data_IF_694845257981
#
_entry.id   IF_694845257981
#
_cell.length_a   1.000
_cell.length_b   1.000
_cell.length_c   1.000
_cell.angle_alpha   90.00
_cell.angle_beta   90.00
_cell.angle_gamma   90.00
#
_symmetry.space_group_name_H-M   'P 1'
#
loop_
_entity.id
_entity.type
_entity.pdbx_description
1 polymer ?
#
# COMPACT_ATOMS: atom_id res chain seq x y z
N UNK A 1 -16.55 24.69 -15.79
CA UNK A 1 -15.31 23.58 -15.78
C UNK A 1 -15.80 23.06 -14.79
N UNK A 2 -15.99 21.61 -15.00
CA UNK A 2 -15.42 20.08 -13.93
C UNK A 2 -14.33 20.37 -13.15
N UNK A 3 -13.54 20.34 -12.02
CA UNK A 3 -12.80 20.37 -11.49
C UNK A 3 -12.54 18.91 -11.48
N UNK A 4 -10.90 17.77 -12.06
CA UNK A 4 -10.84 16.49 -11.98
C UNK A 4 -10.97 16.39 -10.75
N UNK A 5 -11.81 15.48 -10.41
CA UNK A 5 -11.44 14.83 -8.73
C UNK A 5 -9.64 14.22 -8.76
N UNK A 6 -9.19 14.39 -7.39
CA UNK A 6 -7.87 14.66 -7.57
C UNK A 6 -7.48 13.18 -6.86
N UNK A 7 -6.24 13.05 -6.34
CA UNK A 7 -5.71 11.92 -5.45
C UNK A 7 -4.06 11.93 -5.41
N UNK A 8 -3.89 11.59 -4.19
CA UNK A 8 -2.53 11.24 -3.30
C UNK A 8 -2.46 9.81 -3.48
N UNK A 9 -1.35 9.61 -4.34
CA UNK A 9 -0.66 8.38 -3.69
C UNK A 9 1.01 8.20 -3.07
N UNK A 10 1.05 7.91 -2.35
CA UNK A 10 2.40 7.77 -1.22
C UNK A 10 3.03 6.71 -1.66
N UNK A 11 4.53 6.56 -1.96
CA UNK A 11 4.89 6.12 -2.41
C UNK A 11 4.71 5.89 -4.19
N UNK A 12 4.22 6.83 -4.38
CA UNK A 12 3.10 6.71 -5.83
C UNK A 12 4.65 6.37 -7.29
N UNK A 13 5.68 6.71 -7.32
CA UNK A 13 6.94 6.84 -8.21
C UNK A 13 7.26 5.66 -8.46
N UNK A 14 7.19 4.29 -7.86
CA UNK A 14 7.49 2.68 -8.75
C UNK A 14 6.49 1.87 -7.96
N UNK A 15 6.46 0.45 -8.50
CA UNK A 15 6.16 -0.75 -7.84
C UNK A 15 4.09 -0.50 -7.54
N UNK A 16 3.76 -1.02 -7.10
CA UNK A 16 2.55 -0.51 -6.55
C UNK A 16 1.80 0.58 -7.05
N UNK A 17 2.42 1.55 -6.16
CA UNK A 17 2.18 3.19 -5.80
C UNK A 17 2.06 3.61 -7.45
N UNK A 18 3.00 3.25 -8.43
CA UNK A 18 3.24 3.63 -9.79
C UNK A 18 1.87 3.21 -10.72
N UNK A 19 1.44 2.15 -10.14
CA UNK A 19 0.47 1.03 -11.04
C UNK A 19 -0.93 2.16 -10.49
N UNK A 20 -1.34 1.90 -9.30
CA UNK A 20 -2.08 2.68 -8.84
C UNK A 20 -2.15 4.23 -9.58
N UNK A 21 -0.87 5.01 -9.73
CA UNK A 21 -0.91 5.94 -10.00
C UNK A 21 -1.45 6.19 -11.16
N UNK A 22 -0.83 5.25 -12.13
CA UNK A 22 -1.14 5.36 -13.93
C UNK A 22 -2.52 5.14 -13.76
N UNK A 23 -3.07 4.05 -13.14
CA UNK A 23 -4.85 3.93 -13.50
C UNK A 23 -5.83 4.91 -13.35
N UNK A 24 -5.71 5.44 -12.24
CA UNK A 24 -6.06 6.58 -11.82
C UNK A 24 -5.74 7.63 -12.77
N UNK A 25 -4.97 7.99 -13.35
CA UNK A 25 -4.57 8.86 -14.08
C UNK A 25 -5.33 8.70 -15.74
N UNK A 26 -5.24 7.30 -15.90
CA UNK A 26 -5.97 7.01 -17.36
C UNK A 26 -7.67 6.84 -16.77
N UNK A 27 -8.33 6.67 -15.98
CA UNK A 27 -9.55 6.82 -15.46
C UNK A 27 -9.94 8.42 -15.46
N UNK A 28 -9.02 9.11 -16.06
CA UNK A 28 -9.33 11.00 -15.84
C UNK A 28 -8.73 11.67 -14.71
N UNK A 29 -7.91 11.34 -13.60
CA UNK A 29 -7.54 11.92 -12.37
C UNK A 29 -6.69 12.86 -12.56
N UNK A 30 -6.80 14.09 -11.74
CA UNK A 30 -5.53 14.71 -11.51
C UNK A 30 -4.53 13.68 -9.80
N UNK A 31 -3.61 13.35 -10.64
CA UNK A 31 -2.64 12.31 -9.49
C UNK A 31 -1.84 13.09 -8.82
N UNK A 32 -1.89 13.00 -7.83
CA UNK A 32 -0.12 13.82 -7.11
C UNK A 32 0.71 12.30 -6.75
N UNK A 33 2.02 12.62 -7.11
CA UNK A 33 2.47 11.39 -6.99
C UNK A 33 3.60 11.49 -5.96
N UNK A 34 3.27 11.18 -5.05
CA UNK A 34 4.20 11.28 -3.58
C UNK A 34 5.35 10.45 -3.71
N UNK A 35 6.41 10.96 -3.65
CA UNK A 35 8.14 10.27 -3.50
C UNK A 35 8.48 11.12 -2.36
N UNK A 36 9.64 10.03 -2.13
CA UNK A 36 10.97 10.05 -0.63
C UNK A 36 12.04 10.46 -1.37
N UNK A 37 12.93 9.51 -2.22
CA UNK A 37 14.21 9.54 -2.96
C UNK A 37 13.88 10.16 -4.72
N UNK A 38 12.34 8.69 -5.06
CA UNK A 38 12.75 8.50 -6.64
C UNK A 38 12.61 9.40 -7.38
N UNK A 39 12.89 10.95 -7.03
CA UNK A 39 12.49 12.11 -8.37
C UNK A 39 12.66 11.51 -9.85
N UNK A 40 13.16 10.78 -10.28
CA UNK A 40 13.15 10.79 -11.57
C UNK A 40 12.08 10.37 -12.08
N UNK A 41 11.94 9.00 -10.98
CA UNK A 41 10.94 7.96 -11.70
C UNK A 41 9.14 8.65 -11.63
N UNK A 42 9.14 9.93 -10.44
CA UNK A 42 8.29 10.24 -9.92
C UNK A 42 8.07 11.85 -11.34
N UNK A 43 8.64 11.99 -11.91
CA UNK A 43 8.34 12.84 -12.54
C UNK A 43 8.12 12.48 -14.37
N UNK A 44 9.00 11.23 -14.59
CA UNK A 44 8.80 10.78 -15.57
C UNK A 44 7.58 9.78 -15.68
N UNK A 45 6.92 9.77 -14.60
CA UNK A 45 5.53 9.21 -14.02
C UNK A 45 4.67 10.41 -14.25
N UNK A 46 4.86 11.69 -13.63
CA UNK A 46 4.30 12.58 -14.18
C UNK A 46 3.56 13.00 -15.50
N UNK A 47 4.91 13.12 -16.34
CA UNK A 47 5.02 13.62 -17.26
C UNK A 47 4.63 12.63 -18.18
N UNK A 48 4.17 11.39 -17.83
CA UNK A 48 3.46 10.60 -19.03
C UNK A 48 1.91 10.34 -18.53
N UNK A 49 1.83 11.46 -17.58
CA UNK A 49 -0.33 10.96 -16.88
C UNK A 49 -0.49 12.66 -18.25
N UNK A 50 -2.01 12.25 -18.35
CA UNK A 50 -2.80 13.71 -18.63
C UNK A 50 -3.07 15.01 -17.69
N UNK A 51 -3.11 14.83 -16.60
CA UNK A 51 -2.91 15.93 -15.19
C UNK A 51 -2.14 14.80 -14.18
N UNK A 52 -1.02 15.16 -13.86
CA UNK A 52 -0.62 14.70 -12.97
C UNK A 52 0.61 15.85 -12.45
N UNK A 53 1.10 15.79 -11.38
CA UNK A 53 2.00 16.49 -9.99
C UNK A 53 2.74 16.17 -9.42
N UNK A 54 4.07 15.94 -8.79
CA UNK A 54 4.71 15.55 -7.84
C UNK A 54 4.71 16.35 -6.82
N UNK A 55 4.73 15.20 -5.62
CA UNK A 55 5.05 15.80 -4.20
C UNK A 55 6.41 15.43 -3.16
N UNK A 56 7.25 16.45 -2.86
CA UNK A 56 8.54 15.09 -2.19
C UNK A 56 8.38 14.90 -0.72
N UNK A 57 8.33 14.21 -0.13
CA UNK A 57 8.36 14.13 1.61
C UNK A 57 8.93 13.01 2.40
N UNK A 58 9.73 13.07 3.35
CA UNK A 58 10.23 11.65 3.96
C UNK A 58 9.06 11.58 4.86
N UNK A 59 8.15 10.23 4.60
CA UNK A 59 7.73 9.84 6.00
C UNK A 59 8.07 9.49 7.36
N UNK A 60 8.97 9.28 7.36
CA UNK A 60 9.95 9.15 8.72
C UNK A 60 9.82 10.56 9.46
N UNK A 61 9.94 11.77 9.07
CA UNK A 61 9.10 12.84 9.48
C UNK A 61 8.03 12.98 8.90
N UNK A 62 6.62 12.71 10.39
CA UNK A 62 5.35 13.00 10.24
C UNK A 62 4.59 14.22 10.65
N UNK A 63 5.47 15.07 10.84
CA UNK A 63 5.10 16.42 10.82
C UNK A 63 5.44 16.95 9.48
N UNK A 64 6.65 17.12 9.10
CA UNK A 64 6.49 17.16 7.22
C UNK A 64 5.02 16.71 6.85
N UNK A 65 5.34 15.28 6.64
CA UNK A 65 4.02 14.56 5.84
C UNK A 65 2.61 15.73 6.46
N UNK A 66 2.23 15.26 7.67
CA UNK A 66 0.97 16.12 7.97
C UNK A 66 1.11 17.80 7.06
N UNK A 67 2.02 18.25 7.11
CA UNK A 67 2.13 19.96 6.71
C UNK A 67 1.96 19.79 4.76
N UNK A 68 2.14 18.09 4.49
CA UNK A 68 2.26 18.32 2.80
C UNK A 68 0.85 17.98 2.82
N UNK A 69 -0.21 17.56 3.80
CA UNK A 69 -1.57 17.09 3.47
C UNK A 69 -2.25 18.28 3.73
N UNK A 70 -1.64 18.91 3.95
CA UNK A 70 -2.22 20.29 4.87
C UNK A 70 -2.38 21.91 3.48
N UNK A 71 -1.16 21.82 2.67
CA UNK A 71 -0.90 21.78 1.52
C UNK A 71 -1.96 21.60 0.65
N UNK A 72 -1.69 20.20 0.36
CA UNK A 72 -2.37 19.49 -0.46
C UNK A 72 -4.51 19.72 -0.74
N UNK A 73 -4.00 19.99 0.53
CA UNK A 73 -5.92 20.11 0.96
C UNK A 73 -6.32 21.73 0.91
N UNK A 74 -5.22 22.34 0.83
CA UNK A 74 -5.65 23.50 0.74
C UNK A 74 -6.13 24.47 -0.53
N UNK A 75 -5.36 23.74 -1.61
CA UNK A 75 -5.29 23.85 -2.72
C UNK A 75 -5.95 23.19 -4.05
N UNK A 76 -5.99 22.13 -3.62
CA UNK A 76 -6.74 20.51 -4.33
C UNK A 76 -8.72 21.24 -4.29
N UNK A 77 -9.31 21.52 -5.23
CA UNK A 77 -11.10 21.14 -4.71
C UNK A 77 -11.37 20.68 -4.74
N UNK A 78 -11.68 19.18 -5.01
CA UNK A 78 -11.90 18.14 -4.95
C UNK A 78 -10.80 17.32 -5.23
N UNK A 79 -10.51 17.56 -3.75
CA UNK A 79 -9.30 15.88 -3.21
C UNK A 79 -10.23 14.91 -3.06
N UNK A 80 -10.53 13.71 -3.62
CA UNK A 80 -11.23 13.16 -3.09
C UNK A 80 -10.95 11.32 -2.45
N UNK A 81 -9.57 10.96 -3.05
CA UNK A 81 -8.78 9.56 -3.04
C UNK A 81 -7.22 10.26 -2.50
N UNK A 82 -6.78 9.45 -0.79
CA UNK A 82 -6.10 9.30 -0.43
C UNK A 82 -5.34 8.12 -0.29
N UNK A 83 -4.56 7.86 -1.16
CA UNK A 83 -4.06 6.20 -0.80
C UNK A 83 -2.69 6.17 -0.27
N UNK A 84 -2.74 5.51 1.05
CA UNK A 84 -1.34 5.42 1.81
C UNK A 84 -0.65 3.98 1.20
N UNK A 85 0.45 3.89 0.45
CA UNK A 85 0.82 2.96 -0.30
C UNK A 85 2.34 2.54 0.37
N UNK A 86 3.12 3.96 0.16
CA UNK A 86 4.29 3.48 0.46
C UNK A 86 4.28 2.96 1.70
N UNK A 87 5.59 2.29 2.63
CA UNK A 87 5.91 1.15 3.16
C UNK A 87 7.61 0.78 3.09
N UNK A 88 7.88 0.86 3.92
CA UNK A 88 9.15 -0.26 3.92
C UNK A 88 9.37 -1.95 4.82
N UNK A 89 9.82 -2.59 3.89
CA UNK A 89 10.04 -3.88 3.82
C UNK A 89 11.82 -4.43 4.38
N UNK A 90 11.85 -4.23 6.03
CA UNK A 90 13.20 -4.95 6.47
C UNK A 90 12.79 -6.39 6.76
N UNK A 91 14.15 -7.10 6.92
CA UNK A 91 14.57 -8.23 7.26
C UNK A 91 14.32 -8.19 8.49
N UNK A 92 13.81 -8.80 9.60
CA UNK A 92 14.00 -9.12 10.88
C UNK A 92 13.38 -10.35 11.57
N UNK A 93 13.64 -10.70 12.38
CA UNK A 93 12.58 -12.14 12.53
C UNK A 93 11.92 -12.05 14.59
N UNK A 94 11.02 -12.91 14.15
CA UNK A 94 10.66 -13.39 15.99
C UNK A 94 11.40 -13.41 17.14
N UNK A 95 12.37 -14.00 16.80
CA UNK A 95 13.43 -14.35 17.83
C UNK A 95 14.69 -13.29 18.29
N UNK A 96 14.74 -12.37 17.63
CA UNK A 96 15.49 -11.05 18.29
C UNK A 96 14.66 -9.58 17.37
N UNK A 97 14.34 -9.04 17.94
CA UNK A 97 13.19 -7.71 17.47
C UNK A 97 14.72 -6.56 17.90
N UNK A 98 14.88 -6.16 16.12
CA UNK A 98 16.02 -4.44 16.27
C UNK A 98 14.58 -3.52 16.65
N UNK A 99 14.95 -2.49 17.49
CA UNK A 99 14.66 -1.60 17.73
C UNK A 99 14.43 -0.38 16.86
N UNK A 100 15.84 -0.65 15.92
CA UNK A 100 15.62 0.67 15.40
C UNK A 100 14.32 0.03 13.85
N UNK A 101 14.59 -1.07 13.70
CA UNK A 101 14.13 -1.52 12.30
C UNK A 101 12.59 -1.33 13.12
N UNK A 102 12.04 -1.60 13.92
CA UNK A 102 11.00 -1.71 14.66
C UNK A 102 10.58 -0.21 14.43
N UNK A 103 11.05 0.95 15.07
CA UNK A 103 10.41 2.08 15.59
C UNK A 103 10.21 2.30 14.19
N UNK A 104 11.05 1.99 13.04
CA UNK A 104 11.18 2.80 11.60
C UNK A 104 9.81 2.21 10.69
N UNK A 105 9.59 1.14 10.83
CA UNK A 105 8.58 0.66 10.45
C UNK A 105 7.45 1.09 10.93
N UNK A 106 7.24 1.49 12.27
CA UNK A 106 5.95 1.75 13.07
C UNK A 106 5.89 3.12 12.84
N UNK A 107 6.70 4.11 12.59
CA UNK A 107 6.57 5.73 11.98
C UNK A 107 5.85 5.32 10.94
N UNK A 108 7.31 4.62 9.78
CA UNK A 108 6.81 4.82 8.20
C UNK A 108 5.11 4.27 7.59
N UNK A 109 4.71 3.02 8.32
CA UNK A 109 3.90 2.22 7.90
C UNK A 109 2.68 2.40 8.30
N UNK A 110 2.61 2.86 10.17
CA UNK A 110 1.54 2.98 10.64
C UNK A 110 1.18 4.38 11.13
N UNK A 111 2.25 5.38 11.95
CA UNK A 111 1.61 6.48 12.65
C UNK A 111 1.56 7.48 11.37
N UNK A 112 2.67 7.61 10.58
CA UNK A 112 2.22 8.60 10.18
C UNK A 112 1.16 8.71 8.92
N UNK A 113 1.28 7.40 8.05
CA UNK A 113 -0.26 7.22 6.99
C UNK A 113 -1.62 7.17 8.07
N UNK A 114 -1.58 6.97 9.54
CA UNK A 114 -2.74 7.44 10.36
C UNK A 114 -3.00 9.15 10.59
N UNK A 115 -2.14 9.60 10.91
CA UNK A 115 -2.01 10.87 10.73
C UNK A 115 -2.31 11.50 9.53
N UNK A 116 -1.58 11.23 8.45
CA UNK A 116 -1.87 11.70 6.67
C UNK A 116 -3.51 11.81 7.10
N UNK A 117 -4.06 10.25 7.36
CA UNK A 117 -5.19 9.82 7.59
C UNK A 117 -6.31 10.74 7.83
N UNK A 118 -5.91 11.14 9.16
CA UNK A 118 -6.72 12.21 9.98
C UNK A 118 -7.03 13.05 9.60
N UNK A 119 -5.83 13.82 8.83
CA UNK A 119 -5.58 15.46 8.82
C UNK A 119 -5.86 15.63 7.16
N UNK A 120 -6.23 14.07 6.51
CA UNK A 120 -6.88 14.48 5.29
C UNK A 120 -8.49 14.34 5.07
N UNK A 121 -9.03 14.01 6.00
CA UNK A 121 -10.34 13.70 6.54
C UNK A 121 -10.67 14.86 7.19
N UNK A 122 -9.82 15.59 7.74
CA UNK A 122 -10.50 16.74 8.76
C UNK A 122 -9.92 18.19 8.16
N UNK A 123 -9.45 18.03 6.24
CA UNK A 123 -9.01 19.03 5.64
C UNK A 123 -9.64 18.89 3.91
N UNK A 124 -9.33 18.09 3.43
CA UNK A 124 -9.51 17.98 1.91
C UNK A 124 -10.93 18.00 1.87
N UNK A 125 -11.75 19.00 0.98
CA UNK A 125 -12.40 19.09 0.31
C UNK A 125 -13.07 18.09 -1.23
N UNK A 126 -14.08 17.27 -0.70
CA UNK A 126 -14.29 16.57 -2.23
C UNK A 126 -16.28 16.79 -2.11
N UNK A 127 -16.97 17.54 -3.03
CA UNK A 127 -18.17 17.28 -3.38
C UNK A 127 -18.67 15.95 -3.03
N UNK A 128 -18.19 14.85 -3.40
CA UNK A 128 -18.08 13.20 -4.16
C UNK A 128 -17.88 12.49 -2.54
N UNK A 129 -17.62 13.44 -1.68
CA UNK A 129 -17.19 12.67 -0.37
C UNK A 129 -15.69 12.05 -0.39
N UNK A 130 -14.76 12.01 0.91
CA UNK A 130 -13.30 11.29 0.68
C UNK A 130 -13.29 10.01 0.85
N UNK A 131 -11.96 9.52 0.48
CA UNK A 131 -11.94 8.06 0.38
C UNK A 131 -10.41 7.89 1.50
N UNK A 132 -10.26 7.22 2.17
CA UNK A 132 -8.81 7.00 2.69
C UNK A 132 -8.54 5.37 2.07
N UNK A 133 -7.99 5.14 1.53
CA UNK A 133 -7.29 3.40 1.23
C UNK A 133 -6.37 3.17 1.60
N UNK A 134 -5.97 1.95 2.75
CA UNK A 134 -4.81 1.81 3.24
C UNK A 134 -4.15 0.35 2.52
N UNK A 135 -3.01 0.92 1.74
CA UNK A 135 -2.15 -0.37 1.56
C UNK A 135 -1.47 -1.39 3.04
N UNK A 136 -2.53 -2.26 3.08
CA UNK A 136 -1.85 -3.33 4.26
C UNK A 136 -1.30 -4.59 3.62
N UNK A 137 -1.36 -5.69 4.07
CA UNK A 137 -0.47 -7.07 3.60
C UNK A 137 -1.92 -8.00 4.39
N UNK A 138 -1.31 -9.05 3.43
CA UNK A 138 -2.14 -10.75 3.42
C UNK A 138 -1.99 -10.97 4.78
N UNK A 139 -0.41 -10.58 5.34
CA UNK A 139 0.44 -11.30 6.70
C UNK A 139 -1.18 -10.83 7.99
N UNK A 140 -1.91 -9.73 7.47
CA UNK A 140 -2.75 -9.01 8.33
C UNK A 140 -4.08 -10.60 9.14
N UNK A 141 -4.49 -11.28 8.65
CA UNK A 141 -4.54 -12.58 8.55
C UNK A 141 -4.21 -13.72 8.39
N UNK A 142 -2.73 -13.67 7.78
CA UNK A 142 -1.98 -15.00 7.79
C UNK A 142 -0.84 -14.50 8.69
N UNK A 143 -0.54 -14.41 9.89
CA UNK A 143 0.84 -14.14 10.41
C UNK A 143 1.91 -14.97 10.43
N UNK A 144 2.66 -14.63 10.16
CA UNK A 144 4.49 -15.62 10.49
C UNK A 144 5.43 -15.15 11.15
N UNK A 145 6.41 -15.86 12.04
CA UNK A 145 7.49 -15.14 12.00
C UNK A 145 8.42 -14.19 11.30
N UNK A 146 8.26 -14.15 10.39
CA UNK A 146 9.22 -13.43 9.39
C UNK A 146 8.99 -12.39 9.73
N UNK A 147 9.84 -11.20 9.02
CA UNK A 147 9.85 -9.75 8.59
C UNK A 147 8.61 -9.62 9.97
N UNK A 148 9.26 -9.52 11.10
CA UNK A 148 8.32 -8.96 12.15
C UNK A 148 8.19 -7.79 12.58
N UNK A 149 8.91 -6.98 12.46
CA UNK A 149 8.65 -5.65 12.66
C UNK A 149 7.58 -4.71 11.94
N UNK A 150 7.71 -5.22 9.99
CA UNK A 150 7.15 -5.13 9.32
C UNK A 150 5.65 -5.88 9.43
N UNK A 151 5.28 -6.89 10.11
CA UNK A 151 4.29 -7.61 10.48
C UNK A 151 3.45 -6.80 11.15
N UNK A 152 4.30 -6.61 12.00
CA UNK A 152 3.91 -5.74 13.50
C UNK A 152 2.93 -4.55 13.08
N UNK A 153 4.07 -3.79 11.90
CA UNK A 153 3.33 -2.44 11.57
C UNK A 153 2.37 -2.32 10.66
N UNK A 154 1.94 -3.23 9.79
CA UNK A 154 0.97 -3.65 9.30
C UNK A 154 -0.41 -3.74 9.47
N UNK A 155 -0.17 -4.55 11.14
CA UNK A 155 -1.22 -4.67 12.12
C UNK A 155 -1.64 -3.77 12.85
N UNK A 156 -0.45 -2.31 12.90
CA UNK A 156 -0.90 -1.80 13.60
C UNK A 156 -1.80 -0.38 12.42
N UNK A 157 -1.04 -0.77 11.08
CA UNK A 157 -1.72 0.58 10.34
C UNK A 157 -3.83 -0.06 9.81
N UNK A 158 -3.66 -1.58 9.96
CA UNK A 158 -4.65 -1.95 9.31
C UNK A 158 -6.01 -1.73 10.40
N UNK A 159 -5.39 -1.59 12.01
CA UNK A 159 -6.71 -1.60 13.13
C UNK A 159 -7.24 0.18 12.84
N UNK A 160 -6.37 1.22 12.21
CA UNK A 160 -6.81 2.18 12.11
C UNK A 160 -8.17 2.19 10.86
N UNK A 161 -8.40 1.50 9.80
CA UNK A 161 -8.76 1.45 9.08
C UNK A 161 -10.57 1.56 9.48
N UNK A 162 -10.65 1.08 10.15
CA UNK A 162 -12.20 0.68 11.47
C UNK A 162 -12.52 1.30 12.29
N UNK A 163 -11.55 1.99 13.11
CA UNK A 163 -11.60 3.03 13.93
C UNK A 163 -12.17 4.34 13.39
N UNK A 164 -11.00 4.29 11.80
CA UNK A 164 -11.38 6.03 11.38
C UNK A 164 -12.49 5.77 10.54
N UNK A 165 -13.39 4.84 9.81
CA UNK A 165 -14.66 4.45 9.43
C UNK A 165 -15.29 5.38 10.23
N UNK A 166 -14.92 4.65 11.85
CA UNK A 166 -16.34 4.44 12.77
C UNK A 166 -16.30 6.71 13.14
N UNK A 167 -15.17 7.14 13.13
CA UNK A 167 -15.43 8.23 13.39
C UNK A 167 -15.95 9.36 12.36
N UNK A 168 -16.25 8.95 11.47
CA UNK A 168 -16.51 9.48 10.42
C UNK A 168 -18.43 10.13 10.14
N UNK A 169 -18.39 11.93 10.57
CA UNK A 169 -20.02 12.24 10.46
C UNK A 169 -20.45 12.27 8.83
N UNK A 170 -19.85 12.41 7.67
CA UNK A 170 -20.01 12.62 6.71
C UNK A 170 -20.47 11.19 6.12
N UNK A 171 -21.74 10.70 5.82
CA UNK A 171 -21.66 9.05 5.17
C UNK A 171 -21.56 9.09 3.96
N UNK A 172 -20.84 9.79 2.84
CA UNK A 172 -20.31 9.69 2.41
C UNK A 172 -18.59 9.48 1.80
N UNK A 173 -18.37 9.32 2.93
CA UNK A 173 -16.40 9.56 3.82
C UNK A 173 -16.67 8.23 3.61
N UNK A 174 -15.34 7.53 3.00
CA UNK A 174 -14.89 5.98 3.27
C UNK A 174 -13.57 5.90 3.69
N UNK A 175 -13.60 4.99 4.67
CA UNK A 175 -12.06 4.20 5.22
C UNK A 175 -12.02 2.99 4.77
N UNK A 176 -10.92 2.73 4.18
CA UNK A 176 -10.37 1.01 3.56
C UNK A 176 -9.11 0.65 3.59
N UNK A 177 -9.19 -0.63 3.36
CA UNK A 177 -8.14 -1.57 3.37
C UNK A 177 -8.33 -2.21 2.19
N UNK A 178 -6.63 -2.23 1.29
CA UNK A 178 -6.20 -3.13 0.61
C UNK A 178 -5.01 -4.37 1.23
N UNK A 179 -5.35 -5.40 1.07
CA UNK A 179 -4.04 -6.82 1.53
C UNK A 179 -3.73 -7.23 0.39
N UNK A 180 -2.79 -6.98 -0.11
CA UNK A 180 -1.97 -7.55 -1.05
C UNK A 180 -1.12 -8.91 -0.60
N UNK A 181 -1.19 -10.05 -1.49
CA UNK A 181 -0.11 -10.87 -1.52
C UNK A 181 0.80 -10.67 -1.98
N UNK A 182 1.72 -12.06 -2.12
CA UNK A 182 3.01 -11.65 -2.61
C UNK A 182 2.58 -11.04 -4.55
N UNK A 183 3.18 -9.85 -4.82
CA UNK A 183 2.55 -8.90 -5.87
C UNK A 183 3.94 -8.79 -6.84
N UNK A 184 4.96 -8.69 -6.46
CA UNK A 184 6.23 -8.21 -6.65
C UNK A 184 7.47 -8.87 -5.74
N UNK A 185 8.31 -9.36 -7.19
CA UNK A 185 9.47 -9.60 -6.35
C UNK A 185 10.14 -8.66 -5.22
N UNK A 186 11.09 -9.28 -4.24
CA UNK A 186 11.83 -8.50 -2.90
C UNK A 186 12.95 -8.47 -4.21
N UNK A 187 13.74 -7.58 -3.79
CA UNK A 187 15.18 -6.82 -4.26
C UNK A 187 16.40 -8.29 -3.96
N UNK A 188 15.57 -9.03 -3.16
CA UNK A 188 17.22 -10.20 -2.49
C UNK A 188 16.38 -11.39 -3.52
N UNK A 189 15.42 -11.39 -4.21
CA UNK A 189 14.69 -12.59 -4.84
C UNK A 189 15.32 -13.35 -6.53
N UNK A 190 15.63 -14.38 -6.47
CA UNK A 190 15.85 -14.78 -7.77
C UNK A 190 14.53 -15.02 -8.51
N UNK A 191 14.50 -15.23 -10.49
CA UNK A 191 13.43 -14.88 -11.03
C UNK A 191 12.55 -16.59 -10.48
N UNK A 192 13.18 -17.32 -10.68
CA UNK A 192 13.02 -19.23 -9.97
C UNK A 192 12.05 -18.47 -8.35
N UNK A 193 12.87 -18.11 -7.38
CA UNK A 193 12.32 -17.78 -6.48
C UNK A 193 10.87 -17.20 -6.52
N UNK A 194 11.17 -16.38 -7.56
CA UNK A 194 9.23 -15.23 -7.62
C UNK A 194 8.55 -16.24 -8.03
N UNK A 195 8.68 -17.22 -9.29
CA UNK A 195 8.15 -17.76 -10.12
C UNK A 195 7.35 -18.93 -8.63
N UNK A 196 7.94 -18.97 -7.73
CA UNK A 196 7.66 -20.25 -6.79
C UNK A 196 6.27 -19.67 -5.90
N UNK A 197 7.25 -18.39 -5.56
CA UNK A 197 6.61 -17.35 -3.56
C UNK A 197 5.83 -17.15 -4.79
N UNK A 198 5.31 -17.10 -5.73
CA UNK A 198 4.06 -15.65 -6.34
C UNK A 198 2.31 -16.66 -6.51
N UNK A 199 2.93 -17.91 -6.57
CA UNK A 199 1.68 -19.08 -6.76
C UNK A 199 1.48 -20.14 -5.62
N UNK A 200 2.08 -19.58 -4.22
CA UNK A 200 1.90 -20.18 -3.02
C UNK A 200 0.49 -19.58 -2.24
N UNK A 201 -0.55 -19.98 -3.08
CA UNK A 201 -1.67 -19.11 -2.92
C UNK A 201 -2.64 -20.12 -3.46
N UNK A 202 -4.41 -20.27 -2.87
CA UNK A 202 -5.17 -20.99 -3.59
C UNK A 202 -5.18 -21.32 -5.12
N UNK A 203 -5.00 -20.04 -5.88
CA UNK A 203 -5.58 -19.81 -7.05
C UNK A 203 -4.41 -20.57 -7.71
N UNK A 204 -3.11 -20.83 -7.54
CA UNK A 204 -2.12 -21.18 -7.47
C UNK A 204 -1.89 -20.36 -9.02
N UNK A 205 -1.57 -18.90 -8.95
CA UNK A 205 -1.53 -17.91 -9.71
C UNK A 205 -0.80 -16.91 -9.44
N UNK A 206 -0.45 -15.94 -10.09
CA UNK A 206 0.67 -14.64 -9.78
C UNK A 206 -0.43 -13.61 -9.88
N UNK A 207 -1.05 -12.78 -8.95
CA UNK A 207 -1.24 -11.47 -8.07
C UNK A 207 -0.52 -10.27 -8.72
N UNK A 208 -1.76 -9.49 -9.78
CA UNK A 208 -0.28 -8.46 -10.62
C UNK A 208 -0.73 -7.26 -9.93
N UNK A 209 -0.01 -6.31 -10.17
CA UNK A 209 0.17 -4.92 -9.32
C UNK A 209 -1.19 -4.05 -10.03
N UNK A 210 -1.54 -4.91 -10.96
CA UNK A 210 -2.79 -3.94 -11.76
C UNK A 210 -4.18 -4.48 -10.78
N UNK A 211 -4.15 -5.76 -10.31
CA UNK A 211 -5.48 -6.30 -9.40
C UNK A 211 -5.44 -5.40 -8.52
N UNK A 212 -4.22 -4.78 -8.03
CA UNK A 212 -4.00 -3.77 -6.89
C UNK A 212 -5.06 -2.32 -7.20
N UNK A 213 -4.76 -1.81 -8.52
CA UNK A 213 -4.78 -0.55 -8.89
C UNK A 213 -6.91 -0.41 -9.42
N UNK A 214 -7.05 -1.77 -9.84
CA UNK A 214 -8.61 -2.01 -10.23
C UNK A 214 -9.47 -2.22 -8.81
N UNK A 215 -8.79 -2.49 -8.24
CA UNK A 215 -9.25 -2.43 -6.56
C UNK A 215 -9.11 -1.33 -5.89
N UNK A 216 -8.26 -0.40 -6.11
CA UNK A 216 -8.45 1.04 -5.61
C UNK A 216 -8.95 1.63 -6.26
N UNK A 217 -9.19 1.84 -7.63
CA UNK A 217 -10.28 2.52 -8.55
C UNK A 217 -11.93 2.15 -8.21
N UNK A 218 -12.10 0.85 -7.77
CA UNK A 218 -13.30 0.56 -7.43
C UNK A 218 -13.59 0.88 -6.19
N UNK A 219 -12.69 1.00 -5.36
CA UNK A 219 -12.90 1.86 -3.50
C UNK A 219 -13.20 2.85 -3.45
N UNK A 220 -12.45 3.44 -4.94
CA UNK A 220 -13.04 5.39 -5.24
C UNK A 220 -14.38 5.35 -5.52
N UNK A 221 -14.62 4.44 -5.91
CA UNK A 221 -16.37 4.65 -6.00
C UNK A 221 -17.29 5.17 -4.66
N UNK A 222 -16.74 4.03 -3.55
CA UNK A 222 -17.62 4.29 -2.49
C UNK A 222 -18.31 3.34 -2.11
N UNK A 223 -18.72 2.02 -3.05
CA UNK A 223 -20.18 1.37 -3.00
C UNK A 223 -19.83 0.67 -2.15
N UNK A 224 -18.79 -0.02 -1.58
CA UNK A 224 -18.67 -0.86 -0.37
C UNK A 224 -18.77 0.21 0.87
N UNK A 225 -19.30 -0.54 2.29
CA UNK A 225 -19.40 0.07 3.80
C UNK A 225 -17.74 0.57 3.96
N UNK A 226 -17.97 1.46 5.01
CA UNK A 226 -16.51 2.41 5.38
C UNK A 226 -16.20 0.54 6.03
N UNK A 227 -14.64 0.59 6.35
CA UNK A 227 -14.35 -0.31 7.07
C UNK A 227 -13.80 -1.60 6.82
N UNK A 228 -14.31 -2.09 5.10
CA UNK A 228 -13.71 -2.91 4.67
C UNK A 228 -12.62 -3.18 4.28
N UNK A 229 -11.88 -4.41 4.21
CA UNK A 229 -10.62 -4.61 3.74
C UNK A 229 -10.99 -6.09 2.56
N UNK A 230 -10.41 -5.19 1.46
CA UNK A 230 -10.23 -6.20 0.03
C UNK A 230 -8.77 -7.10 0.23
N UNK A 231 -8.80 -8.28 0.11
CA UNK A 231 -7.99 -9.32 0.27
C UNK A 231 -7.56 -9.52 -1.05
N UNK A 232 -5.92 -8.79 -2.10
CA UNK A 232 -6.18 -9.10 -3.40
C UNK A 232 -4.91 -9.82 -3.47
N UNK A 233 -5.11 -10.87 -3.28
CA UNK A 233 -3.90 -12.31 -2.99
C UNK A 233 -3.77 -13.22 -3.36
N UNK A 234 -5.11 -13.66 -4.74
CA UNK A 234 -5.30 -14.95 -4.74
C UNK A 234 -5.73 -15.99 -3.81
N UNK A 235 -6.15 -15.54 -2.83
CA UNK A 235 -6.43 -16.46 -1.46
C UNK A 235 -5.21 -17.08 -0.51
N UNK A 236 -4.00 -16.42 -1.17
CA UNK A 236 -2.75 -16.88 0.29
C UNK A 236 -2.99 -16.27 1.65
N UNK A 237 -3.80 -15.20 2.08
CA UNK A 237 -4.25 -15.26 3.10
C UNK A 237 -5.27 -16.26 4.09
N UNK A 238 -5.53 -17.18 3.20
CA UNK A 238 -6.70 -18.49 3.44
C UNK A 238 -6.23 -19.90 3.57
N UNK A 239 -4.40 -19.84 3.50
CA UNK A 239 -3.63 -20.59 3.36
C UNK A 239 -2.57 -20.35 5.21
N UNK A 240 -2.38 -21.84 5.94
CA UNK A 240 -1.72 -21.65 6.84
C UNK A 240 -0.42 -21.63 6.54
N UNK A 241 0.33 -20.56 6.52
CA UNK A 241 1.85 -20.80 5.87
C UNK A 241 2.61 -20.11 7.48
N UNK A 242 3.21 -21.30 7.66
CA UNK A 242 4.38 -20.91 9.19
C UNK A 242 5.50 -20.28 8.58
N UNK A 243 5.95 -19.93 7.09
CA UNK A 243 7.22 -19.04 7.11
C UNK A 243 6.33 -17.84 6.38
N UNK A 244 7.19 -16.79 5.78
CA UNK A 244 7.15 -16.32 3.93
C UNK A 244 7.14 -16.61 3.01
N UNK A 245 6.71 -16.84 2.16
CA UNK A 245 6.29 -17.25 0.92
C UNK A 245 7.39 -16.81 0.15
N UNK A 246 8.95 -16.07 0.27
CA UNK A 246 9.74 -16.16 0.41
C UNK A 246 10.80 -17.22 0.38
N UNK A 247 10.65 -17.45 2.13
CA UNK A 247 11.77 -18.21 2.37
C UNK A 247 11.40 -19.82 2.31
N UNK A 248 9.70 -20.10 2.09
CA UNK A 248 9.05 -21.03 1.42
C UNK A 248 9.64 -21.36 -0.11
N UNK A 249 9.82 -20.31 -0.86
CA UNK A 249 10.39 -20.64 -1.94
C UNK A 249 12.16 -21.08 -2.29
N UNK A 250 12.46 -20.16 -1.13
CA UNK A 250 13.85 -21.19 -0.91
C UNK A 250 14.57 -22.66 -0.78
N UNK A 251 13.53 -22.65 0.45
CA UNK A 251 13.72 -24.85 0.76
C UNK A 251 13.02 -25.06 -0.47
N UNK A 252 12.33 -24.69 -1.13
CA UNK A 252 11.55 -25.79 -2.20
C UNK A 252 12.96 -25.51 -3.78
N UNK A 253 13.72 -24.62 -3.63
CA UNK A 253 14.44 -24.48 -4.77
C UNK A 253 15.57 -24.86 -4.41
N UNK A 254 16.09 -25.45 -3.11
CA UNK A 254 17.48 -25.76 -2.51
C UNK A 254 16.76 -27.17 -2.51
N UNK A 255 16.36 -27.96 -1.69
CA UNK A 255 15.70 -29.07 -1.72
C UNK A 255 15.54 -29.63 -3.49
N UNK A 256 15.53 -28.94 -4.53
CA UNK A 256 15.32 -29.51 -5.54
C UNK A 256 16.26 -29.83 -6.54
N UNK A 257 17.50 -28.86 -5.59
CA UNK A 257 19.23 -29.17 -6.65
C UNK A 257 20.00 -30.47 -5.84
N UNK A 258 19.36 -30.98 -4.21
CA UNK A 258 19.82 -31.80 -3.74
C UNK A 258 19.42 -32.98 -4.29
N UNK A 259 18.06 -33.21 -5.26
CA UNK A 259 17.50 -34.43 -5.37
C UNK A 259 18.17 -34.46 -6.81
N UNK A 260 18.72 -33.90 -7.06
CA UNK A 260 19.40 -34.37 -8.55
C UNK A 260 20.59 -34.91 -8.87
N UNK A 261 21.43 -34.46 -7.80
CA UNK A 261 22.42 -35.56 -7.53
C UNK A 261 22.74 -37.55 -7.07
N UNK A 262 21.32 -38.04 -7.36
CA UNK A 262 21.38 -39.28 -7.21
C UNK A 262 21.04 -39.92 -8.23
#
# INVERSE_FOLDING_TARGET
MSTKPAILVTGGAKRIGAVIARRFGEAGWHVVIHYGTSAEEARDLAAALPSAETVQCDLADGDAAVAMVKDLAARLPDWRVLVNCASIFTKDDAGALDPDIATRAMHINAFTPARMAQTFLARARSPGGRRVIQITDQKIANPNPDFFSYTMSKHAHASTIRMLAMAQDDPRDRVYGIAPGAILASHDQSEKETEISHRLNLLRRKTGPDEIADAALFLSQGWLASGETLFVDSGQHLLDQDRDVIYLAREMTDGAAEGTEL
#
